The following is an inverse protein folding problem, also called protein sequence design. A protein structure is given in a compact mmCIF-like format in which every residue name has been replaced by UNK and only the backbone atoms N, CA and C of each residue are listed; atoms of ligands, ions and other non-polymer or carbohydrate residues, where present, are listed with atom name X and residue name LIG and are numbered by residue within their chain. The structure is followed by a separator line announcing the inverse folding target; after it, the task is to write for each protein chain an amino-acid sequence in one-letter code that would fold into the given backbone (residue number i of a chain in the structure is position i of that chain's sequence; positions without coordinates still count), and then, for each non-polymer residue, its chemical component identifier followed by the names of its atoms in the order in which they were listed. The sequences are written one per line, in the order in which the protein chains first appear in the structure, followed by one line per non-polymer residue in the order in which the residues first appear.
data_IF_297528525309
#
_entry.id   IF_297528525309
#
_cell.length_a   1.000
_cell.length_b   1.000
_cell.length_c   1.000
_cell.angle_alpha   90.00
_cell.angle_beta   90.00
_cell.angle_gamma   90.00
#
_symmetry.space_group_name_H-M   'P 1'
#
loop_
_entity.id
_entity.type
_entity.pdbx_description
1 polymer ?
#
# COMPACT_ATOMS: atom_id res chain seq x y z
N UNK A 1 -17.63 44.33 40.45
CA UNK A 1 -18.75 43.58 39.11
C UNK A 1 -17.50 43.35 38.48
N UNK A 2 -16.33 44.11 38.60
CA UNK A 2 -14.69 43.68 37.41
C UNK A 2 -14.48 42.66 37.55
N UNK A 3 -14.43 42.68 38.85
CA UNK A 3 -13.58 41.04 39.33
C UNK A 3 -14.18 39.64 39.06
N UNK A 4 -15.65 39.43 39.08
CA UNK A 4 -16.13 38.57 38.33
C UNK A 4 -16.70 38.27 36.82
N UNK A 5 -15.86 39.05 36.67
CA UNK A 5 -15.67 39.29 34.59
C UNK A 5 -14.33 38.71 34.27
N UNK A 6 -13.31 38.99 34.85
CA UNK A 6 -12.40 38.39 35.07
C UNK A 6 -11.86 37.12 35.38
N UNK A 7 -13.27 36.49 36.11
CA UNK A 7 -12.63 35.09 36.76
C UNK A 7 -13.78 34.13 35.86
N UNK A 8 -14.50 34.79 35.37
CA UNK A 8 -15.65 34.12 34.42
C UNK A 8 -14.96 34.01 32.72
N UNK A 9 -13.97 34.68 32.38
CA UNK A 9 -12.91 34.91 31.06
C UNK A 9 -11.80 34.12 31.06
N UNK A 10 -11.40 33.91 32.88
CA UNK A 10 -10.24 32.98 32.84
C UNK A 10 -11.05 31.44 32.97
N UNK A 11 -11.83 31.66 33.21
CA UNK A 11 -12.40 30.09 33.39
C UNK A 11 -12.80 29.62 31.84
N UNK A 12 -13.81 30.12 30.99
CA UNK A 12 -13.79 30.04 30.07
C UNK A 12 -12.45 29.70 28.99
N UNK A 13 -11.17 30.43 29.04
CA UNK A 13 -9.95 30.03 28.53
C UNK A 13 -9.55 28.73 28.66
N UNK A 14 -10.06 28.20 30.39
CA UNK A 14 -9.71 27.10 30.70
C UNK A 14 -9.91 25.54 30.42
N UNK A 15 -11.60 25.97 29.96
CA UNK A 15 -12.32 25.15 29.28
C UNK A 15 -12.56 24.88 27.76
N UNK A 16 -11.98 26.03 26.99
CA UNK A 16 -12.03 25.82 25.51
C UNK A 16 -11.52 24.68 25.21
N UNK A 17 -11.70 23.72 24.62
CA UNK A 17 -10.40 22.88 23.43
C UNK A 17 -10.09 23.50 23.28
N UNK A 18 -8.58 23.10 23.51
CA UNK A 18 -7.28 23.66 22.89
C UNK A 18 -7.30 23.03 21.64
N UNK A 19 -7.74 23.84 20.08
CA UNK A 19 -7.24 23.77 19.15
C UNK A 19 -6.45 22.77 19.31
N UNK A 20 -6.20 21.61 18.49
CA UNK A 20 -5.32 20.82 17.79
C UNK A 20 -4.28 21.70 17.08
N UNK A 21 -3.45 22.60 17.51
CA UNK A 21 -2.28 23.41 16.76
C UNK A 21 -1.48 22.38 16.01
N UNK A 22 -1.94 22.05 14.88
CA UNK A 22 -1.46 21.02 13.89
C UNK A 22 -0.17 21.96 13.19
N UNK A 23 1.15 21.04 13.18
CA UNK A 23 2.33 21.56 13.04
C UNK A 23 2.20 22.14 11.35
N UNK A 24 1.90 23.00 10.71
CA UNK A 24 1.78 24.05 9.11
C UNK A 24 3.08 23.23 8.25
N UNK A 25 4.53 22.87 9.37
CA UNK A 25 5.62 23.02 8.16
C UNK A 25 5.95 21.66 8.22
N UNK A 26 5.30 20.65 8.98
CA UNK A 26 5.33 19.06 8.52
C UNK A 26 5.94 18.68 7.04
N UNK A 27 7.09 18.37 7.01
CA UNK A 27 7.77 17.62 5.48
C UNK A 27 6.80 16.15 5.67
N UNK A 28 6.05 16.31 4.26
CA UNK A 28 5.69 15.07 3.67
C UNK A 28 6.57 13.89 3.12
N UNK A 29 6.95 12.92 3.33
CA UNK A 29 7.78 11.66 3.05
C UNK A 29 7.59 10.47 3.06
N UNK A 30 7.51 10.20 1.65
CA UNK A 30 6.56 8.48 1.66
C UNK A 30 7.60 7.83 1.03
N UNK A 31 7.11 6.53 1.44
CA UNK A 31 7.93 5.28 0.49
C UNK A 31 6.93 4.18 0.31
N UNK A 32 7.43 3.50 -0.76
CA UNK A 32 5.93 2.62 -1.39
C UNK A 32 7.09 1.52 -1.98
N UNK A 33 6.79 -0.07 -2.09
CA UNK A 33 7.45 -0.86 -3.17
C UNK A 33 7.37 0.19 -4.43
N UNK A 34 8.29 -0.67 -5.69
CA UNK A 34 8.03 -1.31 -6.96
C UNK A 34 7.35 -1.71 -7.55
N UNK A 35 6.03 -2.29 -6.34
CA UNK A 35 4.67 -2.81 -7.04
C UNK A 35 3.37 -1.97 -6.76
N UNK A 36 2.13 -2.67 -6.91
CA UNK A 36 0.84 -1.93 -7.07
C UNK A 36 0.85 -1.01 -5.97
N UNK A 37 1.89 -1.18 -5.00
CA UNK A 37 1.59 0.09 -3.54
C UNK A 37 2.09 1.29 -4.23
N UNK A 38 3.50 0.87 -5.13
CA UNK A 38 4.20 2.10 -5.79
C UNK A 38 3.52 3.29 -6.70
N UNK A 39 2.28 2.44 -7.45
CA UNK A 39 1.49 2.97 -8.13
C UNK A 39 0.39 3.76 -7.27
N UNK A 40 -0.02 3.74 -6.37
CA UNK A 40 -0.71 4.24 -5.50
C UNK A 40 0.08 5.22 -4.66
N UNK A 41 1.44 5.08 -4.55
CA UNK A 41 1.87 6.66 -4.11
C UNK A 41 1.97 7.55 -4.97
N UNK A 42 2.75 6.68 -6.76
CA UNK A 42 2.46 7.67 -7.57
C UNK A 42 1.28 8.91 -7.89
N UNK A 43 0.26 8.44 -7.72
CA UNK A 43 -1.18 8.95 -7.65
C UNK A 43 -1.54 9.28 -7.07
N UNK A 44 -0.49 9.17 -5.36
CA UNK A 44 -0.98 10.41 -4.47
C UNK A 44 0.01 11.59 -4.04
N UNK A 45 1.10 11.33 -4.62
CA UNK A 45 2.18 12.49 -5.19
C UNK A 45 1.39 13.54 -6.33
N UNK A 46 0.92 12.70 -7.40
CA UNK A 46 0.74 13.82 -8.29
C UNK A 46 -0.45 14.25 -7.60
N UNK A 47 -1.76 13.56 -6.87
CA UNK A 47 -2.38 14.56 -6.34
C UNK A 47 -2.35 15.48 -5.33
N UNK A 48 -1.15 15.42 -4.24
CA UNK A 48 -0.35 16.29 -3.47
C UNK A 48 -0.25 17.74 -4.37
N UNK A 49 0.41 17.40 -5.56
CA UNK A 49 1.07 18.83 -6.44
C UNK A 49 -0.23 19.49 -6.61
N UNK A 50 -1.43 18.44 -7.16
CA UNK A 50 -2.45 19.47 -7.15
C UNK A 50 -3.20 20.26 -6.82
N UNK A 51 -2.89 20.00 -5.21
CA UNK A 51 -3.22 20.92 -4.31
C UNK A 51 -2.90 22.10 -3.82
N UNK A 52 -1.36 22.45 -4.32
CA UNK A 52 -0.74 23.32 -4.53
C UNK A 52 -0.08 23.61 -2.67
N UNK A 53 0.09 22.39 -2.06
CA UNK A 53 1.02 22.57 -1.10
C UNK A 53 2.43 23.17 -1.31
N UNK A 54 2.66 23.44 -1.04
CA UNK A 54 3.96 24.62 -0.51
C UNK A 54 5.05 23.95 0.25
N UNK A 55 4.53 22.29 0.47
CA UNK A 55 5.43 22.23 1.47
C UNK A 55 6.47 21.20 0.86
N UNK A 56 7.37 20.39 1.19
CA UNK A 56 8.55 19.84 0.74
C UNK A 56 7.80 18.36 0.97
N UNK A 57 7.87 18.08 -0.50
CA UNK A 57 7.34 16.71 -0.80
C UNK A 57 8.48 15.19 -1.23
N UNK A 58 8.73 14.35 -0.68
CA UNK A 58 9.80 13.57 -0.80
C UNK A 58 9.59 12.32 -1.26
N UNK A 59 9.46 10.99 -2.18
CA UNK A 59 8.77 10.33 -2.61
C UNK A 59 10.10 9.32 -2.96
N UNK A 60 10.10 7.97 -2.15
CA UNK A 60 10.99 6.87 -2.14
C UNK A 60 10.65 5.69 -2.63
N UNK A 61 10.70 5.24 -3.49
CA UNK A 61 10.77 3.68 -4.47
C UNK A 61 11.72 3.01 -3.62
N UNK A 62 11.19 1.41 -3.06
CA UNK A 62 12.50 0.70 -2.60
C UNK A 62 12.13 -0.01 -3.98
N UNK A 63 13.35 -1.01 -4.44
CA UNK A 63 13.62 -2.13 -5.06
C UNK A 63 12.69 -3.38 -4.49
N UNK A 64 12.22 -3.56 -3.25
CA UNK A 64 11.19 -4.67 -2.85
C UNK A 64 10.28 -4.04 -1.69
N UNK A 65 9.47 -4.17 -1.26
CA UNK A 65 8.84 -4.02 0.00
C UNK A 65 9.41 -4.85 1.00
N UNK A 66 9.84 -5.54 0.60
CA UNK A 66 9.80 -6.93 1.45
C UNK A 66 11.63 -6.78 1.78
N UNK A 67 12.42 -5.38 1.26
CA UNK A 67 13.75 -5.46 1.64
C UNK A 67 14.37 -4.60 3.03
N UNK A 68 15.04 -4.78 3.98
CA UNK A 68 15.88 -5.11 4.70
C UNK A 68 15.74 -2.72 4.33
N UNK A 69 15.79 -2.14 3.55
CA UNK A 69 15.67 -1.08 3.25
C UNK A 69 14.25 -0.16 3.48
N UNK A 70 13.46 -0.67 3.32
CA UNK A 70 11.92 -0.36 3.35
C UNK A 70 12.05 -0.28 4.89
N UNK A 71 12.22 -1.47 5.51
CA UNK A 71 12.23 -1.33 7.17
C UNK A 71 13.15 -0.31 7.63
N UNK A 72 14.15 -0.06 7.38
CA UNK A 72 15.03 0.89 7.45
C UNK A 72 14.57 2.57 7.13
N UNK A 73 14.07 2.45 6.15
CA UNK A 73 14.29 4.08 5.99
C UNK A 73 12.73 4.94 7.20
N UNK A 74 11.84 3.73 7.48
CA UNK A 74 11.01 4.37 8.63
C UNK A 74 11.93 4.11 9.83
N UNK A 75 12.35 3.34 9.88
CA UNK A 75 13.18 3.48 11.37
C UNK A 75 14.46 4.90 11.62
N UNK A 76 14.48 4.98 10.79
CA UNK A 76 15.67 6.19 10.44
C UNK A 76 15.09 7.43 10.27
N UNK A 77 13.29 7.41 9.69
CA UNK A 77 13.07 8.71 9.83
C UNK A 77 13.33 9.11 8.14
N UNK A 78 13.48 8.83 7.41
CA UNK A 78 13.91 9.19 5.99
C UNK A 78 12.38 9.21 5.55
N UNK A 79 11.50 8.59 5.35
CA UNK A 79 10.00 8.17 5.71
C UNK A 79 8.91 8.40 6.45
N UNK A 80 7.83 9.27 6.85
CA UNK A 80 6.92 9.06 7.66
C UNK A 80 5.41 8.70 7.33
N UNK A 81 5.53 8.00 6.23
CA UNK A 81 4.76 7.76 5.74
C UNK A 81 4.69 6.50 5.12
N UNK A 82 4.65 5.39 4.56
CA UNK A 82 5.20 4.23 3.84
C UNK A 82 3.64 3.20 3.69
N UNK A 83 3.88 2.86 2.54
CA UNK A 83 2.76 1.61 1.98
C UNK A 83 3.68 0.48 1.98
N UNK A 84 3.23 -0.57 3.02
CA UNK A 84 4.02 -2.26 3.34
C UNK A 84 2.80 -2.74 3.27
N UNK A 85 3.34 -4.17 2.47
CA UNK A 85 2.73 -5.18 2.53
C UNK A 85 2.54 -5.41 4.77
N UNK A 86 1.65 -6.78 4.45
CA UNK A 86 0.96 -6.62 5.73
C UNK A 86 2.49 -7.54 6.53
N UNK A 87 3.11 -8.07 6.01
CA UNK A 87 4.44 -8.83 7.19
C UNK A 87 4.95 -7.55 7.44
N UNK A 88 5.87 -6.82 6.83
CA UNK A 88 6.99 -5.55 6.56
C UNK A 88 6.11 -5.11 7.90
N UNK A 89 4.73 -4.30 7.47
CA UNK A 89 4.11 -3.51 8.39
C UNK A 89 4.39 -4.30 9.35
N UNK A 90 4.13 -5.09 9.87
CA UNK A 90 3.88 -6.08 11.90
C UNK A 90 5.55 -5.78 12.23
N UNK A 91 6.11 -6.36 11.32
CA UNK A 91 7.73 -6.70 11.40
C UNK A 91 7.85 -4.83 11.96
N UNK A 92 7.81 -4.04 11.14
CA UNK A 92 8.20 -2.36 11.78
C UNK A 92 7.82 -1.75 12.47
N UNK A 93 6.29 -1.98 12.82
CA UNK A 93 5.83 -1.35 14.48
C UNK A 93 6.24 -2.55 15.20
N UNK A 94 6.63 -3.54 15.03
CA UNK A 94 7.00 -4.18 16.29
C UNK A 94 8.19 -3.91 16.79
N UNK A 95 9.57 -3.32 15.72
CA UNK A 95 10.73 -2.77 16.19
C UNK A 95 10.47 -1.14 16.40
N UNK A 96 9.95 -0.55 16.14
CA UNK A 96 9.57 0.77 16.14
C UNK A 96 8.31 1.52 16.81
N UNK A 97 7.98 1.87 18.01
CA UNK A 97 7.10 2.46 18.77
C UNK A 97 7.04 3.81 18.57
N UNK A 98 7.55 4.68 17.59
CA UNK A 98 7.26 5.30 17.15
C UNK A 98 5.95 5.55 16.31
N UNK A 99 5.99 4.59 15.73
CA UNK A 99 4.86 3.94 14.53
C UNK A 99 4.21 3.42 14.56
N UNK A 100 3.11 3.39 13.69
CA UNK A 100 1.43 2.73 13.82
C UNK A 100 1.26 2.17 12.24
N UNK A 101 0.40 0.88 12.02
CA UNK A 101 -0.49 0.73 11.18
C UNK A 101 -1.72 1.35 11.35
N UNK A 102 -1.90 2.55 10.16
CA UNK A 102 -3.36 3.63 10.07
C UNK A 102 -4.49 2.97 9.39
N UNK A 103 -3.91 1.99 8.27
CA UNK A 103 -5.32 1.43 7.58
C UNK A 103 -4.69 0.30 6.80
N UNK A 104 -5.80 -0.73 6.07
CA UNK A 104 -5.74 -1.17 5.17
C UNK A 104 -5.82 -0.23 3.64
N UNK A 105 -4.82 -0.26 2.78
CA UNK A 105 -4.55 0.83 1.88
C UNK A 105 -5.24 -0.16 0.62
N UNK A 106 -4.80 -1.63 0.29
CA UNK A 106 -4.91 -2.41 -0.80
C UNK A 106 -5.25 -3.56 -0.31
N UNK A 107 -6.60 -4.43 -0.78
CA UNK A 107 -6.76 -5.74 -0.90
C UNK A 107 -6.48 -6.17 -2.48
N UNK A 108 -5.97 -7.95 -2.60
CA UNK A 108 -6.24 -8.49 -3.86
C UNK A 108 -4.63 -8.39 -4.47
N UNK A 109 -4.00 -7.61 -4.08
CA UNK A 109 -2.77 -7.04 -5.04
C UNK A 109 -1.77 -8.21 -5.73
N UNK A 110 -2.41 -9.68 -5.30
CA UNK A 110 -1.39 -10.35 -6.30
C UNK A 110 -2.26 -11.20 -6.93
N UNK A 111 -1.76 -11.75 -7.87
CA UNK A 111 -2.61 -12.63 -8.77
C UNK A 111 -1.62 -13.71 -9.40
N UNK A 112 -2.29 -14.98 -9.98
CA UNK A 112 -1.37 -15.80 -10.42
C UNK A 112 -1.55 -15.90 -11.81
N UNK A 113 -0.46 -16.25 -12.45
CA UNK A 113 0.08 -16.08 -13.64
C UNK A 113 -0.20 -17.68 -14.35
N UNK A 114 -0.23 -17.62 -15.45
CA UNK A 114 0.37 -19.48 -15.98
C UNK A 114 0.32 -19.22 -17.16
N UNK A 115 0.53 -19.93 -18.68
CA UNK A 115 0.47 -19.93 -19.25
C UNK A 115 0.26 -20.48 -20.41
N UNK A 116 -0.56 -22.07 -19.92
CA UNK A 116 -1.54 -22.55 -20.57
C UNK A 116 -1.89 -23.63 -19.72
N UNK A 117 -3.13 -24.52 -19.59
CA UNK A 117 -3.76 -25.79 -18.99
C UNK A 117 -3.35 -25.30 -17.77
N UNK A 118 -3.77 -24.46 -16.38
CA UNK A 118 -4.16 -24.42 -15.39
C UNK A 118 -4.40 -25.93 -14.48
N UNK A 119 -5.26 -26.65 -15.30
CA UNK A 119 -5.65 -27.85 -14.95
C UNK A 119 -4.62 -29.16 -14.74
N UNK A 120 -2.94 -28.51 -15.19
CA UNK A 120 -1.84 -29.55 -15.04
C UNK A 120 -0.43 -28.92 -14.22
N UNK A 121 -1.14 -27.64 -13.38
CA UNK A 121 -0.29 -26.99 -12.26
C UNK A 121 -0.30 -27.56 -10.93
N UNK A 122 0.20 -27.61 -10.83
CA UNK A 122 0.53 -28.81 -9.49
C UNK A 122 1.78 -27.63 -8.52
N UNK A 123 2.74 -26.90 -9.25
CA UNK A 123 3.30 -26.49 -8.42
C UNK A 123 4.02 -25.10 -8.73
N UNK A 124 3.61 -24.10 -7.59
CA UNK A 124 3.41 -22.38 -7.71
C UNK A 124 4.64 -21.76 -7.82
N UNK A 125 5.43 -20.80 -8.40
CA UNK A 125 6.36 -20.28 -8.23
C UNK A 125 5.97 -19.21 -7.29
N UNK A 126 6.35 -18.70 -5.95
CA UNK A 126 5.84 -17.53 -5.48
C UNK A 126 7.27 -16.75 -4.40
N UNK A 127 7.44 -15.81 -4.68
CA UNK A 127 8.74 -15.03 -3.88
C UNK A 127 8.89 -15.23 -2.50
N UNK A 128 9.75 -15.64 -2.44
CA UNK A 128 10.57 -15.82 -0.66
C UNK A 128 10.01 -14.93 0.10
N UNK A 129 9.27 -15.71 0.97
CA UNK A 129 9.17 -15.19 2.73
C UNK A 129 7.62 -14.30 1.87
N UNK A 130 6.68 -14.97 1.53
CA UNK A 130 5.18 -14.45 1.26
C UNK A 130 4.49 -15.57 1.82
N UNK A 131 4.70 -16.24 2.95
CA UNK A 131 3.89 -17.01 3.24
C UNK A 131 2.64 -17.39 3.11
N UNK A 132 1.78 -16.20 3.36
CA UNK A 132 0.27 -15.89 3.23
C UNK A 132 -0.56 -16.35 1.92
N UNK A 133 0.29 -15.67 0.88
CA UNK A 133 0.00 -15.96 -0.68
C UNK A 133 0.19 -17.34 -0.81
N UNK A 134 0.94 -18.70 -0.45
CA UNK A 134 1.21 -19.73 0.08
C UNK A 134 -0.37 -20.17 0.54
N UNK A 135 -0.78 -20.04 1.67
CA UNK A 135 -1.24 -20.52 2.25
C UNK A 135 -3.08 -20.02 1.12
N UNK A 136 -2.87 -18.88 1.11
CA UNK A 136 -4.60 -18.23 0.13
C UNK A 136 -4.82 -19.19 -1.19
N UNK A 137 -3.62 -19.54 -1.84
CA UNK A 137 -3.32 -20.09 -3.45
C UNK A 137 -3.54 -22.16 -2.66
N UNK A 138 -3.23 -22.17 -1.40
CA UNK A 138 -3.62 -23.96 -1.29
C UNK A 138 -4.84 -23.91 -1.05
N UNK A 139 -5.58 -23.08 -0.65
CA UNK A 139 -6.73 -22.74 0.12
C UNK A 139 -7.65 -22.71 -1.26
N UNK A 140 -7.70 -21.89 -1.74
CA UNK A 140 -8.06 -21.78 -3.02
C UNK A 140 -8.19 -23.00 -4.04
N UNK A 141 -6.96 -23.62 -4.37
CA UNK A 141 -6.54 -24.54 -5.23
C UNK A 141 -5.86 -25.60 -4.61
N UNK A 142 -7.03 -26.51 -4.24
CA UNK A 142 -6.55 -27.63 -3.14
C UNK A 142 -5.36 -28.92 -4.12
N UNK A 143 -5.48 -28.31 -5.52
CA UNK A 143 -4.58 -29.64 -6.80
C UNK A 143 -3.51 -28.77 -6.75
N UNK A 144 -2.40 -27.51 -5.65
CA UNK A 144 -1.70 -27.20 -5.41
C UNK A 144 -0.28 -27.77 -4.45
N UNK A 145 0.37 -28.78 -4.98
CA UNK A 145 1.24 -29.30 -3.71
C UNK A 145 2.12 -29.16 -3.15
N UNK A 146 2.18 -27.86 -4.15
CA UNK A 146 3.92 -27.41 -3.74
C UNK A 146 4.27 -26.32 -3.97
N UNK A 147 5.60 -25.40 -3.61
CA UNK A 147 5.66 -24.04 -3.63
C UNK A 147 7.03 -23.90 -4.09
N UNK A 148 7.59 -23.49 -5.34
CA UNK A 148 9.16 -23.10 -5.89
C UNK A 148 9.40 -21.57 -5.48
N UNK A 149 10.55 -21.35 -4.34
CA UNK A 149 10.32 -20.12 -3.48
C UNK A 149 11.26 -19.77 -4.42
N UNK A 150 11.49 -18.24 -5.15
CA UNK A 150 12.00 -17.57 -6.24
C UNK A 150 12.68 -16.38 -5.62
N UNK A 151 13.25 -15.89 -6.01
CA UNK A 151 13.72 -14.03 -5.48
C UNK A 151 12.94 -13.48 -6.47
N UNK A 152 12.68 -12.10 -5.72
CA UNK A 152 11.24 -11.57 -6.72
C UNK A 152 12.08 -10.64 -8.23
N UNK A 153 13.04 -10.93 -8.39
CA UNK A 153 14.13 -10.49 -9.85
C UNK A 153 14.02 -11.67 -10.82
N UNK A 154 14.12 -12.73 -9.75
CA UNK A 154 14.53 -13.58 -10.81
C UNK A 154 12.65 -14.49 -11.46
N UNK A 155 11.58 -14.42 -10.27
CA UNK A 155 10.47 -15.33 -10.66
C UNK A 155 10.07 -14.67 -12.26
N UNK A 156 9.70 -13.69 -12.69
CA UNK A 156 9.67 -13.35 -14.35
C UNK A 156 10.39 -14.18 -15.23
N UNK A 157 11.92 -14.12 -14.70
CA UNK A 157 12.96 -14.87 -15.51
C UNK A 157 12.36 -16.61 -15.73
N UNK A 158 11.84 -17.04 -14.57
CA UNK A 158 11.62 -18.37 -13.94
C UNK A 158 10.42 -18.53 -15.18
N UNK A 159 9.55 -17.88 -15.03
CA UNK A 159 8.26 -17.86 -16.32
C UNK A 159 8.75 -18.10 -17.89
N UNK A 160 9.63 -17.20 -17.98
CA UNK A 160 10.09 -16.25 -19.09
C UNK A 160 10.47 -17.77 -19.82
N UNK A 161 11.63 -17.95 -19.11
CA UNK A 161 12.44 -19.60 -19.49
C UNK A 161 12.04 -20.87 -19.25
N UNK A 162 10.57 -20.81 -19.06
CA UNK A 162 9.94 -22.15 -18.98
C UNK A 162 10.48 -22.93 -17.82
N UNK A 163 10.92 -21.99 -16.85
CA UNK A 163 11.66 -22.78 -15.24
C UNK A 163 10.20 -23.38 -14.43
N UNK A 164 9.32 -22.20 -14.34
CA UNK A 164 7.99 -23.29 -13.96
C UNK A 164 6.93 -22.79 -14.75
N UNK A 165 5.73 -23.27 -14.48
CA UNK A 165 4.64 -23.01 -15.26
C UNK A 165 3.37 -21.90 -15.18
N UNK A 166 3.52 -21.65 -13.48
CA UNK A 166 2.82 -20.92 -13.40
C UNK A 166 3.68 -19.93 -11.64
N UNK A 167 3.19 -19.10 -11.69
CA UNK A 167 3.22 -18.51 -10.31
C UNK A 167 2.67 -16.81 -9.77
N UNK A 168 2.72 -16.61 -8.65
CA UNK A 168 2.44 -15.93 -7.66
C UNK A 168 3.11 -14.83 -8.29
N UNK A 169 2.04 -13.57 -8.24
CA UNK A 169 2.87 -12.15 -9.22
C UNK A 169 2.17 -11.15 -8.39
N UNK A 170 2.93 -9.85 -7.54
CA UNK A 170 2.29 -8.44 -7.80
C UNK A 170 1.45 -8.42 -9.27
N UNK A 171 0.62 -7.86 -9.16
CA UNK A 171 -0.14 -7.09 -10.68
C UNK A 171 0.75 -6.73 -11.64
N UNK A 172 1.20 -5.88 -11.11
CA UNK A 172 2.43 -4.93 -11.79
C UNK A 172 3.35 -5.62 -12.10
N UNK A 173 4.06 -6.53 -11.41
CA UNK A 173 4.63 -7.62 -12.34
C UNK A 173 3.86 -8.81 -13.47
N UNK A 174 2.24 -9.29 -13.02
CA UNK A 174 1.96 -9.64 -13.84
C UNK A 174 1.62 -9.28 -15.27
N UNK A 175 1.47 -7.83 -15.25
CA UNK A 175 1.19 -7.10 -16.24
C UNK A 175 2.39 -6.62 -17.11
N UNK A 176 3.47 -7.26 -16.69
CA UNK A 176 4.53 -7.39 -17.97
C UNK A 176 4.76 -8.76 -18.78
N UNK A 177 4.01 -9.61 -18.28
CA UNK A 177 3.62 -10.69 -19.14
C UNK A 177 2.41 -10.78 -19.34
N UNK A 178 1.68 -9.55 -20.58
CA UNK A 178 0.44 -9.70 -20.89
C UNK A 178 -0.16 -10.83 -21.80
N UNK A 179 0.11 -12.30 -22.58
CA UNK A 179 0.45 -12.59 -23.17
C UNK A 179 -0.01 -14.00 -22.19
N UNK A 180 0.48 -14.43 -20.62
CA UNK A 180 -0.34 -14.86 -20.06
C UNK A 180 -1.50 -14.92 -19.22
N UNK A 181 -2.09 -16.19 -19.10
CA UNK A 181 -3.50 -15.90 -18.76
C UNK A 181 -3.62 -15.63 -16.55
N UNK A 182 -4.22 -15.38 -16.31
CA UNK A 182 -4.09 -14.60 -14.85
C UNK A 182 -5.50 -14.79 -14.36
N UNK A 183 -5.34 -15.15 -12.95
CA UNK A 183 -6.51 -15.71 -12.60
C UNK A 183 -6.24 -15.36 -10.63
N UNK A 184 -8.06 -14.75 -10.20
CA UNK A 184 -7.55 -14.64 -8.69
C UNK A 184 -6.31 -15.43 -7.68
N UNK A 185 -5.81 -15.23 -6.72
CA UNK A 185 -5.32 -15.67 -5.76
C UNK A 185 -5.80 -16.35 -4.82
N UNK A 186 -7.15 -15.90 -4.77
CA UNK A 186 -7.83 -16.04 -3.27
C UNK A 186 -9.43 -15.79 -3.99
N UNK A 187 -10.39 -16.35 -3.73
CA UNK A 187 -11.74 -16.55 -3.91
C UNK A 187 -12.33 -15.26 -2.58
N UNK A 188 -11.57 -15.45 -1.62
CA UNK A 188 -12.05 -14.37 -0.60
C UNK A 188 -10.86 -12.76 -0.64
N UNK A 189 -11.44 -11.53 -0.67
CA UNK A 189 -11.23 -10.56 0.11
C UNK A 189 -9.83 -10.74 1.13
N UNK A 190 -8.41 -10.38 0.62
CA UNK A 190 -7.48 -10.26 1.85
C UNK A 190 -6.66 -8.72 1.79
N UNK A 191 -5.84 -8.30 2.75
CA UNK A 191 -5.31 -7.64 2.99
C UNK A 191 -4.06 -7.74 2.27
N UNK A 192 -3.37 -7.17 1.37
CA UNK A 192 -2.21 -6.76 0.62
C UNK A 192 -1.23 -5.99 1.25
N UNK A 193 -1.48 -4.66 1.48
CA UNK A 193 -0.92 -3.77 1.68
C UNK A 193 -1.71 -2.72 2.93
N UNK A 194 -0.53 -2.14 3.36
CA UNK A 194 -1.07 -1.08 4.73
C UNK A 194 -0.55 0.00 4.84
N UNK A 195 -1.11 0.96 5.28
CA UNK A 195 -0.16 2.38 5.62
C UNK A 195 0.24 2.08 6.89
N UNK A 196 1.89 2.44 7.04
CA UNK A 196 2.50 2.49 8.56
C UNK A 196 2.63 4.51 8.20
N UNK A 197 2.61 4.80 9.73
CA UNK A 197 2.44 6.07 9.65
C UNK A 197 3.97 6.40 10.92
N UNK A 198 4.62 7.62 11.48
CA UNK A 198 4.77 7.91 12.14
C UNK A 198 3.69 9.04 12.99
N UNK A 199 3.83 8.45 14.43
CA UNK A 199 2.60 8.64 15.07
C UNK A 199 2.96 10.21 15.54
N UNK A 200 4.04 10.80 15.39
CA UNK A 200 4.03 12.39 15.39
C UNK A 200 3.71 13.54 14.50
N UNK A 201 3.83 12.44 12.38
CA UNK A 201 3.63 13.31 11.77
C UNK A 201 1.71 12.83 11.92
N UNK A 202 1.40 11.33 11.99
CA UNK A 202 -0.46 11.84 12.13
C UNK A 202 -0.66 12.80 12.54
N UNK A 203 -0.14 13.52 13.53
CA UNK A 203 -0.46 14.77 13.91
C UNK A 203 -0.81 16.25 13.69
N UNK A 204 -0.19 15.91 12.30
CA UNK A 204 0.02 17.35 11.39
C UNK A 204 -0.83 17.63 10.83
N UNK A 205 -1.12 19.00 10.36
CA UNK A 205 -1.83 19.34 8.62
C UNK A 205 -1.41 18.33 7.48
N UNK A 206 -0.04 18.25 7.76
CA UNK A 206 0.21 17.94 6.41
C UNK A 206 -0.02 16.20 6.14
N UNK A 207 -0.46 15.20 7.11
CA UNK A 207 -0.97 14.64 7.28
C UNK A 207 -2.02 14.15 6.75
N UNK A 208 -3.10 15.50 7.29
CA UNK A 208 -4.33 15.50 6.62
C UNK A 208 -4.62 15.61 5.29
N UNK A 209 -3.59 16.71 4.62
CA UNK A 209 -3.53 17.08 3.38
C UNK A 209 -3.58 15.27 2.44
N UNK A 210 -2.28 14.79 3.31
CA UNK A 210 -1.25 13.54 2.52
C UNK A 210 -2.96 12.18 2.52
N UNK A 211 -3.58 12.06 3.83
CA UNK A 211 -4.83 11.16 3.41
C UNK A 211 -6.06 11.89 2.37
N UNK A 212 -6.34 13.14 2.17
CA UNK A 212 -7.14 13.80 1.28
C UNK A 212 -6.54 13.34 -0.04
N UNK A 213 -5.46 14.10 -0.43
CA UNK A 213 -4.62 13.15 -1.57
C UNK A 213 -4.73 11.93 -1.85
N UNK A 214 -4.64 11.11 -1.20
CA UNK A 214 -4.80 9.77 -1.03
C UNK A 214 -6.14 9.34 -1.70
N UNK A 215 -6.84 9.69 -0.45
CA UNK A 215 -8.32 8.96 -1.25
C UNK A 215 -9.03 9.90 -2.19
N UNK A 216 -8.39 10.55 -3.39
CA UNK A 216 -8.71 11.31 -4.54
C UNK A 216 -7.72 10.32 -5.05
N UNK A 217 -6.49 9.69 -5.28
CA UNK A 217 -5.45 8.64 -5.84
C UNK A 217 -6.70 7.41 -5.76
N UNK A 218 -7.09 7.24 -4.33
CA UNK A 218 -7.75 5.67 -4.61
C UNK A 218 -9.51 5.57 -5.41
N UNK A 219 -9.89 6.98 -5.47
CA UNK A 219 -11.07 7.00 -6.52
C UNK A 219 -10.84 7.03 -7.39
N UNK A 220 -9.74 7.20 -8.30
CA UNK A 220 -9.02 7.52 -9.86
C UNK A 220 -8.48 5.98 -10.26
N UNK A 221 -8.04 5.26 -9.15
CA UNK A 221 -7.37 3.98 -9.28
C UNK A 221 -8.56 3.18 -9.22
N UNK A 222 -9.53 3.03 -8.30
CA UNK A 222 -10.90 2.33 -8.81
C UNK A 222 -11.60 2.50 -9.54
N UNK A 223 -10.81 3.20 -11.17
CA UNK A 223 -11.76 3.30 -12.07
C UNK A 223 -10.94 2.41 -12.57
N UNK A 224 -11.77 0.95 -13.62
CA UNK A 224 -10.90 -0.16 -14.33
C UNK A 224 -10.30 0.57 -15.48
N UNK A 225 -11.03 1.33 -16.37
CA UNK A 225 -10.24 1.85 -17.52
C UNK A 225 -8.91 2.56 -16.96
N UNK A 226 -8.74 3.71 -16.18
CA UNK A 226 -7.94 4.10 -15.62
C UNK A 226 -6.84 3.56 -14.51
N UNK A 227 -6.78 2.53 -14.07
CA UNK A 227 -5.78 1.66 -13.39
C UNK A 227 -5.47 1.18 -14.79
N UNK A 228 -6.39 0.90 -15.63
CA UNK A 228 -5.47 -0.56 -17.07
C UNK A 228 -4.94 0.87 -17.73
N UNK A 229 -5.06 2.07 -17.97
CA UNK A 229 -3.62 2.75 -18.41
C UNK A 229 -3.01 3.35 -17.59
N UNK A 230 -3.00 3.33 -16.50
CA UNK A 230 -2.05 3.77 -15.38
C UNK A 230 -0.43 2.02 -15.60
N UNK A 231 -1.54 1.31 -15.69
CA UNK A 231 -0.43 -0.28 -15.64
C UNK A 231 -0.37 -0.64 -16.85
N UNK A 232 -0.54 0.14 -18.38
CA UNK A 232 -0.50 -0.37 -19.31
C UNK A 232 -0.87 -1.37 -19.68
N UNK A 233 -1.99 -1.64 -19.41
CA UNK A 233 -2.74 -2.84 -19.87
C UNK A 233 -4.10 -3.19 -20.55
N UNK A 234 -4.49 -3.82 -21.02
CA UNK A 234 -6.57 -3.53 -21.67
C UNK A 234 -7.14 -3.77 -20.13
N UNK A 235 -8.41 -3.10 -20.11
CA UNK A 235 -9.24 -3.57 -19.34
C UNK A 235 -9.66 -4.88 -18.93
N UNK A 236 -9.90 -5.21 -20.09
CA UNK A 236 -10.15 -7.04 -20.02
C UNK A 236 -9.33 -7.73 -18.97
N UNK A 237 -7.59 -7.22 -19.02
CA UNK A 237 -7.00 -8.17 -18.42
C UNK A 237 -7.39 -8.04 -17.22
N UNK A 238 -7.82 -6.76 -16.82
CA UNK A 238 -8.09 -6.61 -15.28
C UNK A 238 -9.50 -7.23 -14.81
N UNK A 239 -10.33 -7.88 -15.37
CA UNK A 239 -11.87 -8.55 -15.51
C UNK A 239 -11.76 -9.79 -14.18
N UNK A 240 -10.16 -10.25 -14.32
CA UNK A 240 -10.04 -11.47 -13.79
C UNK A 240 -9.61 -10.77 -12.87
N UNK A 241 -9.17 -9.46 -11.97
CA UNK A 241 -8.23 -9.76 -10.99
C UNK A 241 -9.09 -8.57 -9.92
N UNK A 242 -9.24 -8.70 -9.03
CA UNK A 242 -10.59 -8.40 -8.38
C UNK A 242 -9.44 -7.17 -7.09
N UNK A 243 -9.09 -6.85 -7.60
CA UNK A 243 -8.18 -5.49 -6.62
C UNK A 243 -9.25 -4.56 -6.35
N UNK A 244 -8.45 -3.90 -4.83
CA UNK A 244 -9.67 -2.64 -4.27
C UNK A 244 -8.04 -1.79 -4.10
N UNK A 245 -8.93 -0.62 -3.93
CA UNK A 245 -8.04 0.42 -3.07
C UNK A 245 -9.27 1.01 -2.17
N UNK A 246 -8.32 0.84 -0.31
CA UNK A 246 -9.38 1.30 0.69
C UNK A 246 -9.25 2.67 0.69
N UNK A 247 -10.34 3.39 0.80
CA UNK A 247 -10.34 4.64 1.68
C UNK A 247 -9.57 4.50 2.93
N UNK A 248 -9.01 5.98 3.05
CA UNK A 248 -8.89 5.88 4.83
C UNK A 248 -9.81 7.42 5.39
N UNK A 249 -9.81 7.01 6.94
CA UNK A 249 -10.83 7.99 7.49
C UNK A 249 -9.53 9.07 7.30
N UNK A 250 -10.61 10.33 7.29
CA UNK A 250 -9.89 11.37 7.21
C UNK A 250 -10.34 12.09 8.87
N UNK A 251 -9.45 12.54 9.49
CA UNK A 251 -9.68 13.07 10.83
C UNK A 251 -10.21 14.06 10.75
N UNK A 252 -11.89 14.34 11.35
CA UNK A 252 -13.08 15.37 11.23
C UNK A 252 -11.80 16.21 11.87
N UNK A 253 -11.85 17.51 11.58
CA UNK A 253 -11.38 18.67 12.17
C UNK A 253 -12.96 19.36 12.79
N UNK A 254 -13.20 18.51 13.85
CA UNK A 254 -14.55 18.95 14.85
C UNK A 254 -13.76 20.58 15.64
#
# INVERSE_FOLDING_TARGET
MLIVFLAAGLGAVLFLPKEKRWNKEAEIKIGAGDDISGVLMDETVEALKDYKVSRTLQSSSFQDCCSNTAQWAMNAKEINVGFYCTHIARHTVMQNQDVEIYGPVIMNGETIVYKEHWENVENLAVTQGREKSKVLAQETYPQIQGFNEITQKGILYALEDEQVDAAILDITKAAKVPDYQNMPLSDTDYISYVLVVDKEFEKTEAFQDFIHSYNRAVSRLSNSGYLARVMGVKEEWLENINIKFLTLEEIGVD
#
